data_IF_470030278214
#
_entry.id   IF_470030278214
#
_cell.length_a   1.000
_cell.length_b   1.000
_cell.length_c   1.000
_cell.angle_alpha   90.00
_cell.angle_beta   90.00
_cell.angle_gamma   90.00
#
_symmetry.space_group_name_H-M   'P 1'
#
loop_
_entity.id
_entity.type
_entity.pdbx_description
1 polymer ?
#
# COMPACT_ATOMS: atom_id res chain seq x y z
N UNK A 1 -1.72 -4.94 4.52
CA UNK A 1 -0.57 -4.69 3.34
C UNK A 1 -0.79 -5.83 2.72
N UNK A 2 -0.98 -5.69 1.60
CA UNK A 2 -0.82 -6.92 0.59
C UNK A 2 0.22 -8.11 0.48
N UNK A 3 1.72 -7.81 1.20
CA UNK A 3 2.61 -8.73 1.38
C UNK A 3 2.20 -9.89 1.83
N UNK A 4 1.20 -10.19 2.71
CA UNK A 4 0.74 -11.23 3.58
C UNK A 4 -0.03 -12.37 2.45
N UNK A 5 -0.72 -12.00 1.49
CA UNK A 5 -0.85 -12.75 -0.23
C UNK A 5 -0.51 -13.58 -0.57
N UNK A 6 1.16 -12.47 -1.10
CA UNK A 6 2.20 -12.59 -2.11
C UNK A 6 3.20 -13.35 -1.47
N UNK A 7 2.97 -13.86 0.08
CA UNK A 7 4.15 -14.55 0.88
C UNK A 7 3.18 -16.10 1.23
N UNK A 8 1.56 -16.13 1.01
CA UNK A 8 1.20 -16.85 0.92
C UNK A 8 1.01 -17.92 -0.58
N UNK A 9 1.61 -17.19 -1.46
CA UNK A 9 1.87 -17.91 -2.78
C UNK A 9 3.21 -18.38 -2.78
N UNK A 10 4.43 -18.06 -1.91
CA UNK A 10 5.50 -18.64 -1.58
C UNK A 10 5.68 -19.50 -0.82
N UNK A 11 4.93 -19.68 0.54
CA UNK A 11 5.21 -20.37 1.83
C UNK A 11 4.18 -21.07 1.80
N UNK A 12 4.38 -22.11 1.59
CA UNK A 12 3.56 -23.72 2.04
C UNK A 12 3.19 -24.12 3.18
N UNK A 13 3.91 -23.34 4.07
CA UNK A 13 3.66 -23.49 5.62
C UNK A 13 2.15 -22.62 5.79
N UNK A 14 2.40 -21.52 5.60
CA UNK A 14 1.01 -20.51 5.67
C UNK A 14 -0.09 -21.70 5.45
N UNK A 15 -0.90 -21.25 6.17
CA UNK A 15 -2.71 -22.21 6.14
C UNK A 15 -3.65 -21.05 5.80
N UNK A 16 -3.75 -20.48 6.34
CA UNK A 16 -4.83 -18.78 6.39
C UNK A 16 -3.84 -17.43 6.14
N UNK A 17 -4.81 -16.94 5.33
CA UNK A 17 -3.96 -14.97 5.41
C UNK A 17 -5.42 -14.66 5.13
N UNK A 18 -5.10 -13.87 5.94
CA UNK A 18 -6.35 -12.24 6.17
C UNK A 18 -5.16 -11.02 5.63
N UNK A 19 -5.87 -10.30 4.77
CA UNK A 19 -5.59 -9.23 4.41
C UNK A 19 -7.20 -8.14 4.85
N UNK A 20 -6.51 -7.34 5.74
CA UNK A 20 -7.21 -5.90 6.39
C UNK A 20 -6.70 -5.03 5.56
N UNK A 21 -7.98 -3.90 4.68
CA UNK A 21 -7.53 -2.86 3.87
C UNK A 21 -6.21 -2.50 3.42
N UNK A 22 -6.36 -3.63 2.41
CA UNK A 22 -4.77 -3.92 1.97
C UNK A 22 -4.44 -2.58 0.68
N UNK A 23 -3.31 -3.03 0.60
CA UNK A 23 -2.95 -2.24 -0.94
C UNK A 23 -1.72 -3.10 -1.44
N UNK A 24 -2.20 -3.18 -2.83
CA UNK A 24 -0.88 -3.64 -3.76
C UNK A 24 -0.23 -2.72 -3.80
N UNK A 25 0.98 -2.20 -3.10
CA UNK A 25 1.48 -1.51 -2.93
C UNK A 25 2.61 -0.71 -4.31
N UNK A 26 3.24 -2.55 -4.85
CA UNK A 26 3.64 -2.21 -6.77
C UNK A 26 3.14 -1.72 -7.08
N UNK A 27 1.56 -1.70 -7.62
CA UNK A 27 0.36 -0.89 -8.24
C UNK A 27 0.43 0.27 -7.91
N UNK A 28 0.02 0.53 -6.79
CA UNK A 28 0.20 1.94 -5.91
C UNK A 28 1.17 3.30 -6.62
N UNK A 29 2.42 2.33 -6.34
CA UNK A 29 4.08 2.95 -6.95
C UNK A 29 4.36 3.04 -8.33
N UNK A 30 3.72 1.98 -9.21
CA UNK A 30 3.60 2.21 -10.56
C UNK A 30 2.70 3.22 -11.15
N UNK A 31 1.55 3.02 -10.82
CA UNK A 31 0.40 3.66 -11.76
C UNK A 31 -0.58 4.76 -10.73
N UNK A 32 0.12 4.94 -9.37
CA UNK A 32 -0.61 6.31 -8.60
C UNK A 32 -1.98 5.16 -7.81
N UNK A 33 -2.42 6.15 -7.39
CA UNK A 33 -4.25 6.03 -6.53
C UNK A 33 -4.80 6.01 -7.77
N UNK A 34 -5.64 5.04 -8.18
CA UNK A 34 -6.99 5.13 -8.88
C UNK A 34 -5.98 5.01 -10.30
N UNK A 35 -5.30 4.65 -10.51
CA UNK A 35 -4.24 3.78 -11.94
C UNK A 35 -3.98 5.53 -12.55
N UNK A 36 -4.29 6.62 -11.83
CA UNK A 36 -4.66 8.02 -12.70
C UNK A 36 -3.15 8.18 -13.45
N UNK A 37 -1.71 7.16 -13.08
CA UNK A 37 -0.53 7.36 -13.58
C UNK A 37 -0.25 5.68 -14.64
N UNK A 38 -1.26 5.58 -14.92
CA UNK A 38 -1.50 3.91 -15.24
C UNK A 38 -0.50 4.19 -16.84
N UNK A 39 0.60 4.57 -17.49
CA UNK A 39 1.29 4.65 -18.97
C UNK A 39 2.88 4.53 -18.60
N UNK A 40 3.28 4.85 -19.66
CA UNK A 40 4.56 4.20 -19.69
C UNK A 40 5.19 5.33 -19.58
N UNK A 41 4.66 6.92 -19.68
CA UNK A 41 5.72 8.01 -19.54
C UNK A 41 5.76 8.38 -18.63
N UNK A 42 4.92 8.49 -17.61
CA UNK A 42 4.82 8.65 -16.20
C UNK A 42 5.33 7.78 -15.24
N UNK A 43 5.21 6.30 -15.63
CA UNK A 43 6.45 5.16 -15.24
C UNK A 43 8.18 5.38 -15.85
N UNK A 44 8.03 6.34 -16.73
CA UNK A 44 9.71 6.49 -17.20
C UNK A 44 9.84 7.52 -16.30
N UNK A 45 9.67 8.57 -16.18
CA UNK A 45 9.60 10.10 -15.65
C UNK A 45 9.94 10.12 -14.28
N UNK A 46 9.33 8.93 -13.74
CA UNK A 46 9.52 8.42 -12.33
C UNK A 46 10.99 7.67 -11.89
N UNK A 47 10.87 6.95 -12.96
CA UNK A 47 11.85 5.91 -12.97
C UNK A 47 13.54 7.10 -13.58
N UNK A 48 13.44 7.64 -14.10
CA UNK A 48 14.44 8.87 -14.04
C UNK A 48 14.47 9.48 -13.06
N UNK A 49 14.02 10.59 -12.80
CA UNK A 49 14.07 11.16 -11.55
C UNK A 49 14.83 10.08 -10.26
N UNK A 50 14.17 9.15 -9.91
CA UNK A 50 14.56 7.92 -8.69
C UNK A 50 16.04 7.63 -8.82
N UNK A 51 16.29 7.10 -10.38
CA UNK A 51 17.86 7.24 -10.86
C UNK A 51 18.92 8.07 -10.60
N UNK A 52 18.34 10.11 -11.07
CA UNK A 52 18.78 10.75 -10.61
C UNK A 52 19.10 11.22 -9.40
N UNK A 53 18.49 10.62 -8.35
CA UNK A 53 18.32 10.63 -6.55
C UNK A 53 18.97 9.70 -6.50
N UNK A 54 19.21 8.64 -6.67
CA UNK A 54 20.00 7.30 -6.39
C UNK A 54 21.58 7.57 -6.57
N UNK A 55 21.92 8.51 -7.51
CA UNK A 55 23.21 9.12 -8.04
C UNK A 55 23.96 10.35 -6.95
N UNK A 56 22.58 10.44 -6.64
CA UNK A 56 22.90 11.64 -5.77
C UNK A 56 23.21 11.28 -4.34
N UNK A 57 22.25 10.58 -3.62
CA UNK A 57 22.59 9.93 -2.28
C UNK A 57 24.04 9.09 -2.38
N UNK A 58 24.12 8.33 -3.94
CA UNK A 58 25.35 8.11 -3.74
C UNK A 58 26.56 8.88 -3.35
N UNK A 59 26.90 10.11 -4.11
CA UNK A 59 27.50 11.09 -3.86
C UNK A 59 27.89 11.59 -2.94
N UNK A 60 26.72 12.02 -1.64
CA UNK A 60 26.22 12.46 -0.44
C UNK A 60 26.59 11.44 0.81
N UNK A 61 26.65 10.65 0.41
CA UNK A 61 27.18 8.88 1.28
C UNK A 61 25.39 9.09 2.25
N UNK A 62 24.61 9.14 1.96
CA UNK A 62 23.37 9.11 2.56
C UNK A 62 22.04 9.64 1.81
N UNK A 63 20.89 9.33 1.92
CA UNK A 63 19.52 8.58 1.08
C UNK A 63 18.89 9.71 1.92
N UNK A 64 18.17 10.58 0.84
CA UNK A 64 16.59 11.07 1.06
C UNK A 64 15.84 10.40 1.62
N UNK A 65 15.22 10.86 2.71
CA UNK A 65 13.41 10.27 2.91
C UNK A 65 12.44 10.76 2.22
N UNK A 66 11.35 10.03 1.61
CA UNK A 66 10.17 10.55 0.97
C UNK A 66 9.10 11.23 1.57
N UNK A 67 9.13 11.70 3.01
CA UNK A 67 8.34 11.61 3.64
C UNK A 67 7.37 11.10 4.22
N UNK A 68 6.53 10.70 5.62
CA UNK A 68 5.84 10.11 6.25
C UNK A 68 4.33 10.83 5.44
N UNK A 69 3.49 10.82 6.06
CA UNK A 69 2.15 11.15 6.34
C UNK A 69 1.95 12.67 5.98
N UNK A 70 1.27 13.67 5.16
CA UNK A 70 1.37 15.11 4.69
C UNK A 70 1.48 15.92 5.87
N UNK A 71 2.23 16.91 6.02
CA UNK A 71 1.84 17.33 7.29
C UNK A 71 2.30 18.70 7.72
N UNK A 72 1.72 19.90 7.41
CA UNK A 72 0.74 20.15 7.65
C UNK A 72 -0.39 19.58 6.21
N UNK A 73 -1.86 18.86 6.61
CA UNK A 73 -2.63 18.91 5.34
C UNK A 73 -3.33 19.77 4.73
N UNK A 74 -2.93 19.39 3.30
CA UNK A 74 -3.78 21.01 2.20
C UNK A 74 -4.91 21.33 2.74
N UNK A 75 -5.19 22.06 2.04
CA UNK A 75 -6.63 22.63 2.48
C UNK A 75 -7.81 21.74 0.97
N UNK A 76 -6.80 21.55 0.47
CA UNK A 76 -7.87 20.38 -0.98
C UNK A 76 -7.59 18.98 -0.71
N UNK A 77 -6.82 18.68 0.04
CA UNK A 77 -6.37 17.00 0.28
C UNK A 77 -7.66 16.49 0.38
N UNK A 78 -7.73 15.38 -0.50
CA UNK A 78 -8.72 14.35 -0.46
C UNK A 78 -8.91 13.59 1.31
N UNK A 79 -10.46 13.55 1.15
CA UNK A 79 -10.20 12.76 2.88
C UNK A 79 -9.39 11.76 3.60
N UNK A 80 -9.13 10.71 2.61
CA UNK A 80 -8.51 9.41 3.27
C UNK A 80 -7.03 10.27 3.43
N UNK A 81 -6.34 11.13 3.07
CA UNK A 81 -5.22 12.23 3.29
C UNK A 81 -5.41 12.46 4.90
N UNK A 82 -6.53 13.33 4.79
CA UNK A 82 -6.92 13.76 6.17
C UNK A 82 -7.19 12.61 7.17
N UNK A 83 -7.84 11.24 7.14
CA UNK A 83 -7.75 10.44 7.74
C UNK A 83 -5.96 10.06 7.84
N UNK A 84 -5.32 9.81 7.10
CA UNK A 84 -4.45 9.22 7.52
C UNK A 84 -3.73 10.03 8.12
N UNK A 85 -3.62 11.50 8.27
CA UNK A 85 -2.71 12.60 9.55
C UNK A 85 -3.54 12.10 10.42
N UNK A 86 -4.98 12.55 10.94
CA UNK A 86 -5.30 12.13 11.95
C UNK A 86 -4.87 10.84 13.03
N UNK A 87 -4.56 9.81 12.07
CA UNK A 87 -4.26 8.59 12.75
C UNK A 87 -2.40 8.67 13.01
N UNK A 88 -1.16 9.14 11.47
CA UNK A 88 -0.45 9.07 12.19
C UNK A 88 0.38 10.22 12.32
N UNK A 89 -0.16 11.44 12.36
CA UNK A 89 0.37 12.58 13.17
C UNK A 89 -0.49 13.09 14.23
N UNK A 90 -1.22 12.55 15.17
CA UNK A 90 -1.71 12.65 16.13
C UNK A 90 -1.71 11.71 17.26
N UNK A 91 -1.90 12.12 18.95
CA UNK A 91 -1.89 11.03 20.03
C UNK A 91 -3.17 9.50 19.39
N UNK A 92 -3.95 9.39 18.24
CA UNK A 92 -4.79 8.35 17.83
C UNK A 92 -3.66 7.48 17.59
N UNK A 93 -2.52 7.15 16.67
CA UNK A 93 -1.95 6.59 15.95
C UNK A 93 -0.05 6.74 16.20
N UNK A 94 0.36 7.78 16.45
CA UNK A 94 1.53 8.55 15.80
C UNK A 94 2.16 7.44 16.91
N UNK A 95 3.31 7.33 16.52
CA UNK A 95 5.30 6.31 17.06
C UNK A 95 5.89 7.31 16.13
N UNK A 96 6.78 7.24 17.45
CA UNK A 96 8.33 7.81 16.75
C UNK A 96 9.04 6.60 15.81
N UNK A 97 8.72 5.80 15.88
CA UNK A 97 9.75 4.57 14.87
C UNK A 97 8.71 4.66 13.92
N UNK A 98 7.31 4.81 13.97
CA UNK A 98 6.55 4.94 12.65
C UNK A 98 7.23 5.53 10.98
N UNK A 99 7.38 5.40 10.37
CA UNK A 99 7.93 6.03 9.14
C UNK A 99 6.46 7.08 8.21
N UNK A 100 5.45 6.41 8.38
CA UNK A 100 4.43 6.95 7.90
C UNK A 100 4.09 8.33 9.10
N UNK A 101 4.65 8.06 9.99
CA UNK A 101 4.45 8.86 11.04
C UNK A 101 5.50 10.37 11.37
N UNK A 102 6.67 9.91 10.86
CA UNK A 102 7.97 10.62 10.54
C UNK A 102 8.49 11.02 9.08
N UNK A 103 9.28 10.48 8.82
CA UNK A 103 10.24 11.10 8.08
C UNK A 103 9.92 10.10 6.23
N UNK A 104 8.61 9.13 6.48
CA UNK A 104 8.66 8.48 4.89
C UNK A 104 9.90 7.62 5.15
N UNK A 105 10.21 6.52 4.28
CA UNK A 105 11.09 5.49 3.45
C UNK A 105 12.00 6.43 2.60
N UNK A 106 13.17 5.26 2.17
CA UNK A 106 14.04 5.82 1.30
C UNK A 106 13.61 6.03 0.13
N UNK A 107 13.48 7.29 -0.21
CA UNK A 107 12.89 8.14 -1.26
C UNK A 107 13.21 6.82 -3.04
N UNK A 108 14.82 6.37 -2.86
CA UNK A 108 14.80 5.14 -4.29
C UNK A 108 14.24 3.64 -3.68
N UNK A 109 14.16 3.76 -2.51
CA UNK A 109 13.33 2.08 -2.30
C UNK A 109 12.46 1.75 -3.35
N UNK A 110 11.16 2.61 -3.88
CA UNK A 110 10.33 2.70 -4.67
C UNK A 110 10.76 1.80 -6.04
N UNK A 111 12.45 2.11 -6.64
CA UNK A 111 12.28 1.27 -7.53
C UNK A 111 12.30 0.18 -8.18
N UNK A 112 12.15 -0.68 -6.83
CA UNK A 112 11.73 -1.77 -6.24
C UNK A 112 10.46 -2.33 -6.79
N UNK A 113 9.36 -1.53 -6.63
CA UNK A 113 8.25 -1.54 -6.75
C UNK A 113 7.65 -1.62 -8.34
N UNK A 114 8.50 -0.23 -9.01
CA UNK A 114 8.87 0.19 -10.17
C UNK A 114 8.57 -1.09 -11.48
N UNK A 115 9.31 -2.64 -10.55
CA UNK A 115 10.10 -3.35 -11.20
C UNK A 115 9.79 -4.80 -11.18
N UNK A 116 9.53 -5.26 -10.22
CA UNK A 116 8.54 -6.06 -9.44
C UNK A 116 7.28 -5.57 -9.00
N UNK A 117 6.80 -6.03 -9.40
CA UNK A 117 4.98 -6.73 -9.06
C UNK A 117 4.94 -7.45 -8.54
N UNK A 118 3.74 -6.88 -7.30
CA UNK A 118 3.71 -8.56 -6.30
C UNK A 118 2.45 -9.17 -6.46
N UNK A 119 1.81 -10.05 -5.79
CA UNK A 119 0.41 -10.71 -6.28
C UNK A 119 0.77 -11.75 -7.64
N UNK A 120 2.21 -11.85 -8.42
CA UNK A 120 1.97 -12.09 -9.66
C UNK A 120 1.77 -14.30 -9.77
N UNK A 121 1.77 -14.59 -8.52
CA UNK A 121 1.46 -16.28 -8.55
C UNK A 121 -0.02 -16.13 -7.44
N UNK A 122 -0.82 -15.53 -7.15
CA UNK A 122 -1.95 -15.30 -6.28
C UNK A 122 -2.36 -16.22 -6.34
N UNK A 123 -2.86 -16.98 -8.16
CA UNK A 123 -3.60 -17.87 -8.65
C UNK A 123 -3.31 -19.23 -8.29
N UNK A 124 -1.72 -19.13 -7.67
CA UNK A 124 -1.72 -20.61 -7.41
C UNK A 124 -1.92 -20.85 -5.76
N UNK A 125 -2.06 -19.76 -5.00
CA UNK A 125 -2.23 -20.31 -3.55
C UNK A 125 -3.58 -20.95 -3.52
N UNK A 126 -3.12 -22.30 -2.39
CA UNK A 126 -4.09 -23.37 -2.08
C UNK A 126 -4.49 -23.25 -0.69
N UNK A 127 -4.11 -22.30 0.36
CA UNK A 127 -4.48 -21.97 1.60
C UNK A 127 -5.86 -20.90 1.47
N UNK A 128 -6.10 -21.10 2.65
CA UNK A 128 -7.48 -20.14 2.76
C UNK A 128 -7.29 -19.04 2.50
N UNK A 129 -7.58 -17.72 1.96
CA UNK A 129 -7.53 -16.04 2.07
C UNK A 129 -8.65 -15.68 2.07
N UNK A 130 -8.83 -14.51 3.10
CA UNK A 130 -9.68 -13.87 3.25
C UNK A 130 -9.34 -12.55 3.23
N UNK A 131 -10.30 -11.46 2.50
CA UNK A 131 -10.01 -10.13 1.88
C UNK A 131 -11.31 -9.38 2.59
N UNK A 132 -10.37 -7.95 3.44
CA UNK A 132 -11.26 -7.65 4.19
C UNK A 132 -10.98 -6.08 3.59
N UNK A 133 -12.16 -5.36 3.74
CA UNK A 133 -12.32 -3.85 3.24
C UNK A 133 -13.39 -2.91 3.81
N UNK A 134 -13.15 -1.69 4.31
CA UNK A 134 -14.38 -0.90 4.54
C UNK A 134 -15.03 -0.57 3.41
N UNK A 135 -16.39 -0.79 3.41
CA UNK A 135 -17.24 -0.23 1.70
C UNK A 135 -16.56 1.27 1.45
N UNK A 136 -16.37 2.11 2.32
CA UNK A 136 -15.86 3.50 2.23
C UNK A 136 -14.20 3.69 1.86
N UNK A 137 -14.02 2.71 1.70
CA UNK A 137 -12.87 3.05 1.42
C UNK A 137 -11.91 2.94 0.25
N UNK A 138 -11.14 4.24 0.29
CA UNK A 138 -10.70 4.85 -1.36
C UNK A 138 -9.50 3.29 -1.55
N UNK A 139 -9.26 2.62 -1.30
CA UNK A 139 -8.31 1.55 -1.32
C UNK A 139 -8.77 0.13 -1.63
N UNK A 140 -9.91 0.27 -1.53
CA UNK A 140 -11.16 -0.89 -1.51
C UNK A 140 -10.85 -1.63 -2.94
N UNK A 141 -11.07 -1.08 -4.08
CA UNK A 141 -10.69 -1.36 -5.63
C UNK A 141 -9.52 -2.61 -5.35
N UNK A 142 -8.06 -1.94 -4.54
CA UNK A 142 -6.87 -3.47 -4.40
C UNK A 142 -7.33 -4.10 -3.81
N UNK A 143 -8.12 -4.40 -2.82
CA UNK A 143 -8.64 -5.58 -2.40
C UNK A 143 -9.30 -6.64 -3.10
N UNK A 144 -10.38 -5.93 -3.73
CA UNK A 144 -11.40 -6.25 -4.83
C UNK A 144 -10.76 -7.00 -5.84
N UNK A 145 -9.66 -6.15 -6.56
CA UNK A 145 -8.86 -6.98 -7.22
C UNK A 145 -7.97 -7.81 -7.39
N UNK A 146 -7.33 -7.74 -6.14
CA UNK A 146 -6.80 -9.07 -5.58
C UNK A 146 -7.44 -10.22 -5.39
N UNK A 147 -8.51 -9.70 -4.79
CA UNK A 147 -10.04 -11.14 -4.93
C UNK A 147 -10.11 -11.97 -6.08
N UNK A 148 -9.85 -11.27 -7.40
CA UNK A 148 -10.08 -11.65 -8.18
C UNK A 148 -9.26 -12.10 -8.65
N UNK A 149 -8.43 -11.96 -8.50
CA UNK A 149 -6.90 -13.12 -8.97
C UNK A 149 -7.03 -14.49 -8.61
N UNK A 150 -7.26 -14.65 -6.99
CA UNK A 150 -7.53 -15.64 -5.92
C UNK A 150 -9.02 -16.65 -6.75
N UNK A 151 -7.94 -18.15 -6.68
CA UNK A 151 -8.62 -19.44 -7.08
C UNK A 151 -9.47 -20.33 -6.04
N UNK A 152 -10.24 -20.84 -6.64
CA UNK A 152 -10.82 -21.81 -5.51
C UNK A 152 -11.90 -21.07 -4.71
N UNK A 153 -12.59 -22.33 -4.05
CA UNK A 153 -13.91 -22.03 -3.04
C UNK A 153 -13.08 -21.32 -1.28
N UNK A 154 -12.06 -21.10 -1.29
CA UNK A 154 -11.43 -21.38 -0.17
C UNK A 154 -11.16 -19.90 -0.03
N UNK A 155 -11.31 -18.54 -0.24
CA UNK A 155 -11.53 -17.17 -0.73
C UNK A 155 -12.70 -16.47 -0.23
N UNK A 156 -12.51 -15.75 0.37
CA UNK A 156 -13.58 -14.91 0.97
C UNK A 156 -13.61 -13.79 0.87
N UNK A 157 -14.23 -12.38 0.39
CA UNK A 157 -14.46 -10.78 0.37
C UNK A 157 -15.13 -10.60 1.53
N UNK A 158 -15.17 -9.57 2.36
CA UNK A 158 -15.72 -8.90 3.47
C UNK A 158 -15.71 -8.09 3.18
N UNK A 159 -16.93 -7.15 2.97
CA UNK A 159 -16.89 -5.88 2.63
C UNK A 159 -17.53 -4.95 4.49
N UNK A 160 -17.06 -4.07 4.88
CA UNK A 160 -17.50 -3.88 5.90
C UNK A 160 -18.14 -2.41 6.04
N UNK A 161 -19.63 -2.47 5.82
CA UNK A 161 -20.55 -1.00 5.35
C UNK A 161 -19.94 0.14 6.14
N UNK A 162 -20.12 1.32 5.73
CA UNK A 162 -19.72 2.46 5.71
C UNK A 162 -18.30 2.62 6.23
N UNK A 163 -17.38 1.67 6.80
CA UNK A 163 -16.01 1.70 7.02
C UNK A 163 -15.34 2.39 6.31
N UNK A 164 -14.62 3.07 6.46
CA UNK A 164 -13.14 3.95 5.54
C UNK A 164 -11.86 3.13 5.91
N UNK A 165 -10.71 3.61 4.83
CA UNK A 165 -9.59 2.37 5.30
C UNK A 165 -9.10 2.65 6.75
N UNK A 166 -8.91 3.75 7.21
CA UNK A 166 -8.39 3.81 8.74
C UNK A 166 -9.11 3.55 9.69
N UNK A 167 -10.78 3.21 9.39
CA UNK A 167 -11.57 2.72 10.17
C UNK A 167 -11.04 1.08 10.67
N UNK A 168 -10.41 0.39 9.64
CA UNK A 168 -10.01 -0.94 9.76
C UNK A 168 -8.66 -0.86 10.57
N UNK A 169 -8.25 -0.09 11.06
CA UNK A 169 -6.90 0.11 12.34
C UNK A 169 -7.00 -0.12 13.63
N UNK A 170 -8.09 0.68 13.73
CA UNK A 170 -8.33 1.03 15.34
C UNK A 170 -10.04 1.58 16.21
N UNK A 171 -10.69 1.38 14.81
CA UNK A 171 -12.25 1.34 15.40
C UNK A 171 -12.53 -0.06 15.60
N UNK A 172 -13.20 -0.32 16.57
CA UNK A 172 -13.65 -1.55 17.28
C UNK A 172 -15.47 -1.75 17.23
N UNK A 173 -16.15 -0.93 16.72
CA UNK A 173 -17.15 -0.25 16.84
C UNK A 173 -17.74 0.18 15.28
#
# INVERSE_FOLDING_TARGET
MVFAINAAANDTRIKVTVASTMYDISRCTANGYFDQADNADARYEMRRRLNAQRTEDYRNGSYVRAGGVVDPVPADAPQFVRDYHAYYKTSRGYHARSLNSTQGWNATSNLAFLNAPILAYATEIRSAVMVVHGEKAHSRYMGEDAFKKLQGDNKRLLIVPGANHTDLYDKME
#
